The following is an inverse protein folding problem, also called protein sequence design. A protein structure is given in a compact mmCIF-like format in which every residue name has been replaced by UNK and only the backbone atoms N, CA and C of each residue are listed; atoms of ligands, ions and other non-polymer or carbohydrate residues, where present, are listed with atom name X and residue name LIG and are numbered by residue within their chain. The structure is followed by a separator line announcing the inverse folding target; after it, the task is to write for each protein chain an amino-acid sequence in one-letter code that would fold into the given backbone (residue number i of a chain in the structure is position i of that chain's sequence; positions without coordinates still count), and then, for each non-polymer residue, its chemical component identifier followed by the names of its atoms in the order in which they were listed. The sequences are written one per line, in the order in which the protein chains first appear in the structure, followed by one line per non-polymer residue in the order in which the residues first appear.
data_IF_866561422528
#
_entry.id   IF_866561422528
#
_cell.length_a   1.000
_cell.length_b   1.000
_cell.length_c   1.000
_cell.angle_alpha   90.00
_cell.angle_beta   90.00
_cell.angle_gamma   90.00
#
_symmetry.space_group_name_H-M   'P 1'
#
loop_
_entity.id
_entity.type
_entity.pdbx_description
1 polymer ?
#
# COMPACT_ATOMS: atom_id res chain seq x y z
N UNK A 1 -16.52 -45.79 61.76
CA UNK A 1 -16.63 -44.20 61.54
C UNK A 1 -17.64 -43.86 60.77
N UNK A 2 -18.35 -42.85 61.06
CA UNK A 2 -19.14 -42.56 60.32
C UNK A 2 -18.98 -41.28 59.72
N UNK A 3 -18.50 -40.87 58.35
CA UNK A 3 -18.29 -39.71 58.07
C UNK A 3 -19.38 -39.00 57.62
N UNK A 4 -20.03 -37.59 58.46
CA UNK A 4 -20.68 -36.99 58.72
C UNK A 4 -20.90 -35.95 57.28
N UNK A 5 -21.83 -36.30 56.41
CA UNK A 5 -21.44 -36.11 55.23
C UNK A 5 -22.15 -34.88 55.80
N UNK A 6 -21.48 -33.49 55.48
CA UNK A 6 -22.44 -32.16 55.59
C UNK A 6 -22.89 -31.33 54.22
N UNK A 7 -24.26 -31.40 54.15
CA UNK A 7 -24.70 -31.25 52.55
C UNK A 7 -24.16 -29.87 52.63
N UNK A 8 -23.81 -29.14 53.61
CA UNK A 8 -24.16 -27.66 53.35
C UNK A 8 -22.55 -26.96 52.72
N UNK A 9 -21.13 -27.98 53.31
CA UNK A 9 -20.36 -27.99 52.47
C UNK A 9 -19.82 -28.22 51.26
N UNK A 10 -20.49 -29.18 50.90
CA UNK A 10 -20.94 -29.45 49.22
C UNK A 10 -21.27 -28.69 48.58
N UNK A 11 -22.44 -27.87 48.81
CA UNK A 11 -23.14 -26.73 48.10
C UNK A 11 -22.52 -25.51 48.11
N UNK A 12 -21.02 -25.61 49.11
CA UNK A 12 -20.59 -24.60 49.16
C UNK A 12 -19.19 -24.31 48.28
N UNK A 13 -18.73 -26.11 48.12
CA UNK A 13 -17.80 -26.42 47.20
C UNK A 13 -18.34 -26.24 45.45
N UNK A 14 -19.38 -26.73 45.60
CA UNK A 14 -20.10 -27.07 44.05
C UNK A 14 -20.65 -25.13 43.46
N UNK A 15 -20.60 -24.18 44.46
CA UNK A 15 -20.39 -22.76 44.54
C UNK A 15 -19.52 -22.52 44.13
N UNK A 16 -18.27 -22.26 45.16
CA UNK A 16 -17.20 -21.94 44.40
C UNK A 16 -16.46 -22.68 43.04
N UNK A 17 -17.00 -24.15 42.44
CA UNK A 17 -16.36 -24.25 41.40
C UNK A 17 -17.07 -23.60 40.59
N UNK A 18 -18.95 -23.64 40.62
CA UNK A 18 -19.39 -22.95 39.41
C UNK A 18 -18.47 -21.26 39.60
N UNK A 19 -18.77 -20.82 40.68
CA UNK A 19 -17.58 -19.04 40.20
C UNK A 19 -16.73 -19.02 39.52
N UNK A 20 -16.10 -20.03 39.79
CA UNK A 20 -14.32 -20.02 39.55
C UNK A 20 -14.13 -20.72 37.80
N UNK A 21 -15.36 -21.53 37.17
CA UNK A 21 -15.58 -21.99 36.14
C UNK A 21 -16.09 -20.06 35.52
N UNK A 22 -16.77 -19.66 36.00
CA UNK A 22 -17.10 -18.55 35.02
C UNK A 22 -16.67 -16.86 34.79
N UNK A 23 -15.61 -16.92 36.10
CA UNK A 23 -14.65 -15.72 36.24
C UNK A 23 -13.62 -15.91 35.29
N UNK A 24 -12.83 -17.28 34.79
CA UNK A 24 -12.84 -17.20 33.74
C UNK A 24 -12.53 -17.47 32.26
N UNK A 25 -13.90 -16.98 31.99
CA UNK A 25 -14.04 -16.39 30.17
C UNK A 25 -13.49 -14.90 30.28
N UNK A 26 -12.29 -15.10 30.05
CA UNK A 26 -11.83 -13.80 29.12
C UNK A 26 -12.82 -13.88 27.94
N UNK A 27 -13.55 -12.60 28.34
CA UNK A 27 -14.31 -12.16 27.23
C UNK A 27 -13.39 -11.62 26.05
N UNK A 28 -12.50 -12.28 25.11
CA UNK A 28 -11.93 -12.21 24.16
C UNK A 28 -12.93 -10.99 23.77
N UNK A 29 -12.68 -9.82 23.79
CA UNK A 29 -13.51 -9.46 22.42
C UNK A 29 -13.31 -9.46 21.31
N UNK A 30 -14.05 -10.48 20.93
CA UNK A 30 -13.66 -11.00 19.24
C UNK A 30 -14.11 -9.80 18.53
N UNK A 31 -13.21 -8.83 18.28
CA UNK A 31 -13.15 -8.32 17.18
C UNK A 31 -14.03 -8.21 15.87
N UNK A 32 -15.29 -7.81 15.31
CA UNK A 32 -16.12 -8.53 14.79
C UNK A 32 -15.57 -8.16 13.21
N UNK A 33 -14.78 -8.93 12.77
CA UNK A 33 -13.98 -8.73 10.99
C UNK A 33 -14.79 -9.58 10.53
N UNK A 34 -15.52 -8.52 9.68
CA UNK A 34 -16.65 -8.93 8.87
C UNK A 34 -16.14 -9.31 7.27
N UNK A 35 -16.42 -10.48 6.70
CA UNK A 35 -16.19 -10.84 5.18
C UNK A 35 -15.89 -9.65 4.60
N UNK A 36 -14.88 -9.86 4.03
CA UNK A 36 -14.40 -8.62 3.44
C UNK A 36 -13.40 -7.32 3.85
N UNK A 37 -13.03 -8.03 5.56
CA UNK A 37 -12.22 -7.35 5.71
C UNK A 37 -10.42 -7.82 5.83
N UNK A 38 -9.81 -6.70 5.39
CA UNK A 38 -8.33 -6.50 5.28
C UNK A 38 -7.69 -6.50 6.69
N UNK A 39 -7.02 -7.44 7.08
CA UNK A 39 -5.95 -7.10 8.25
C UNK A 39 -4.12 -6.95 7.50
N UNK A 40 -3.13 -6.65 8.67
CA UNK A 40 -2.01 -6.96 8.54
C UNK A 40 -1.74 -7.87 9.80
N UNK A 41 -0.82 -8.58 9.03
CA UNK A 41 -0.06 -9.59 10.47
C UNK A 41 1.15 -9.73 10.61
N UNK A 42 2.09 -10.31 11.67
CA UNK A 42 3.16 -10.53 11.40
C UNK A 42 3.09 -12.05 11.66
N UNK A 43 2.14 -12.83 11.69
CA UNK A 43 2.11 -14.18 11.71
C UNK A 43 1.34 -14.60 10.04
N UNK A 44 2.45 -15.67 9.91
CA UNK A 44 2.16 -16.83 8.24
C UNK A 44 0.86 -17.04 8.34
N UNK A 45 0.51 -17.86 7.43
CA UNK A 45 -1.01 -18.41 6.86
C UNK A 45 -1.39 -19.72 8.12
N UNK A 46 -0.16 -20.49 8.57
CA UNK A 46 -0.34 -21.42 9.31
C UNK A 46 -0.90 -20.97 11.18
N UNK A 47 0.07 -20.58 11.19
CA UNK A 47 -0.17 -19.34 12.52
C UNK A 47 -1.62 -18.34 12.55
N UNK A 48 -1.44 -17.70 11.80
CA UNK A 48 -2.85 -16.82 11.28
C UNK A 48 -4.17 -17.67 11.23
N UNK A 49 -4.10 -18.84 11.33
CA UNK A 49 -5.30 -19.57 10.81
C UNK A 49 -5.62 -20.22 11.93
N UNK A 50 -4.57 -20.20 12.79
CA UNK A 50 -5.10 -20.96 14.75
C UNK A 50 -5.69 -19.92 15.59
N UNK A 51 -5.16 -18.91 15.19
CA UNK A 51 -5.41 -17.50 15.96
C UNK A 51 -6.42 -16.93 15.87
N UNK A 52 -7.18 -16.62 14.57
CA UNK A 52 -8.20 -16.08 13.98
C UNK A 52 -9.47 -17.13 13.45
N UNK A 53 -10.51 -16.51 13.95
CA UNK A 53 -11.49 -17.36 13.62
C UNK A 53 -12.13 -16.90 11.75
N UNK A 54 -13.02 -18.12 11.44
CA UNK A 54 -13.63 -17.96 10.02
C UNK A 54 -12.37 -18.41 9.20
N UNK A 55 -12.38 -18.36 7.90
CA UNK A 55 -11.80 -18.60 6.65
C UNK A 55 -11.34 -16.97 6.22
N UNK A 56 -9.84 -17.11 6.82
CA UNK A 56 -9.30 -15.72 5.76
C UNK A 56 -7.79 -16.59 4.74
N UNK A 57 -7.87 -15.62 3.81
CA UNK A 57 -6.76 -16.35 2.89
C UNK A 57 -5.72 -15.16 2.91
N UNK A 58 -4.30 -15.38 2.60
CA UNK A 58 -3.48 -14.20 2.32
C UNK A 58 -4.14 -13.85 0.78
N UNK A 59 -3.64 -12.16 0.68
CA UNK A 59 -3.53 -11.41 -1.02
C UNK A 59 -2.65 -11.81 -1.17
N UNK A 60 -2.84 -12.53 -1.79
CA UNK A 60 -1.39 -13.13 -3.19
C UNK A 60 -1.96 -13.36 -4.38
N UNK A 61 -2.92 -12.45 -4.75
CA UNK A 61 -3.77 -12.75 -6.41
C UNK A 61 -4.25 -14.02 -6.83
N UNK A 62 -4.47 -15.01 -5.88
CA UNK A 62 -5.30 -15.99 -6.23
C UNK A 62 -6.67 -15.88 -6.79
N UNK A 63 -7.28 -16.86 -7.52
CA UNK A 63 -8.85 -17.00 -7.74
C UNK A 63 -9.64 -16.86 -6.70
N UNK A 64 -10.70 -15.78 -6.30
CA UNK A 64 -11.33 -16.09 -5.35
C UNK A 64 -12.53 -17.31 -6.03
N UNK A 65 -12.33 -18.13 -4.62
CA UNK A 65 -13.22 -19.02 -4.74
C UNK A 65 -15.05 -19.17 -4.50
N UNK A 66 -15.63 -19.54 -5.88
CA UNK A 66 -17.06 -18.84 -5.81
C UNK A 66 -17.61 -19.41 -4.64
N UNK A 67 -17.47 -20.32 -3.48
CA UNK A 67 -18.63 -21.40 -3.03
C UNK A 67 -18.02 -20.31 -1.25
N UNK A 68 -17.11 -19.37 -1.73
CA UNK A 68 -16.63 -18.10 -0.62
C UNK A 68 -17.94 -17.46 -0.28
N UNK A 69 -18.48 -16.90 1.08
CA UNK A 69 -19.11 -15.91 1.30
C UNK A 69 -18.81 -14.50 0.85
N UNK A 70 -17.45 -13.91 0.65
CA UNK A 70 -17.55 -13.01 0.08
C UNK A 70 -17.61 -12.66 -1.94
N UNK A 71 -17.45 -14.15 -2.62
CA UNK A 71 -17.79 -14.43 -3.70
C UNK A 71 -19.36 -14.16 -3.50
N UNK A 72 -20.02 -14.85 -2.99
CA UNK A 72 -21.48 -14.79 -3.05
C UNK A 72 -22.14 -13.42 -2.92
N UNK A 73 -21.50 -12.57 -1.67
CA UNK A 73 -21.81 -11.37 -1.30
C UNK A 73 -21.73 -10.16 -2.46
N UNK A 74 -20.24 -10.56 -3.12
CA UNK A 74 -20.23 -9.48 -4.02
C UNK A 74 -21.30 -9.75 -5.82
N UNK A 75 -21.48 -11.02 -5.52
CA UNK A 75 -21.88 -11.26 -7.10
C UNK A 75 -23.59 -11.15 -6.54
N UNK A 76 -24.03 -11.41 -5.51
CA UNK A 76 -25.99 -10.95 -5.32
C UNK A 76 -25.75 -9.78 -5.32
N UNK A 77 -25.10 -8.88 -4.92
CA UNK A 77 -25.39 -7.27 -5.17
C UNK A 77 -24.75 -6.58 -6.51
N UNK A 78 -24.24 -7.68 -7.33
CA UNK A 78 -23.77 -6.80 -9.15
C UNK A 78 -23.16 -6.72 -8.72
N UNK A 79 -21.85 -6.68 -7.30
CA UNK A 79 -20.22 -5.72 -7.66
C UNK A 79 -19.31 -6.61 -7.64
N UNK A 80 -19.43 -7.50 -8.39
CA UNK A 80 -17.94 -9.01 -8.48
C UNK A 80 -17.31 -8.33 -9.33
N UNK A 81 -17.51 -7.24 -10.06
CA UNK A 81 -16.38 -6.62 -11.04
C UNK A 81 -15.90 -5.26 -10.56
N UNK A 82 -15.87 -5.11 -9.37
CA UNK A 82 -15.14 -4.38 -8.70
C UNK A 82 -13.72 -4.96 -8.32
N UNK A 83 -13.70 -6.14 -8.25
CA UNK A 83 -12.47 -7.22 -8.49
C UNK A 83 -11.99 -7.39 -9.78
N UNK A 84 -10.60 -7.46 -10.19
CA UNK A 84 -10.19 -7.75 -11.73
C UNK A 84 -10.58 -8.98 -11.93
N UNK A 85 -10.74 -9.55 -13.07
CA UNK A 85 -10.57 -10.95 -13.88
C UNK A 85 -9.13 -11.16 -14.72
N UNK A 86 -8.98 -12.54 -14.24
CA UNK A 86 -7.70 -13.08 -15.36
C UNK A 86 -8.03 -13.82 -15.47
N UNK A 87 -7.79 -14.68 -16.97
CA UNK A 87 -8.42 -15.67 -17.59
C UNK A 87 -9.51 -16.46 -17.23
N UNK A 88 -10.86 -15.64 -17.32
CA UNK A 88 -11.97 -16.07 -16.67
C UNK A 88 -12.94 -15.99 -15.25
N UNK A 89 -11.34 -15.75 -14.49
CA UNK A 89 -11.21 -15.78 -12.94
C UNK A 89 -11.51 -14.64 -12.36
N UNK A 90 -12.54 -14.09 -11.24
CA UNK A 90 -12.23 -13.10 -10.38
C UNK A 90 -10.82 -13.54 -9.61
N UNK A 91 -10.18 -12.35 -9.39
CA UNK A 91 -9.07 -13.08 -8.76
C UNK A 91 -8.54 -11.57 -7.60
N UNK A 92 -8.28 -12.24 -6.23
CA UNK A 92 -8.30 -11.70 -5.02
C UNK A 92 -6.76 -10.48 -5.42
N UNK A 93 -6.65 -9.09 -5.04
CA UNK A 93 -5.27 -8.18 -4.62
C UNK A 93 -4.26 -9.37 -4.10
N UNK A 94 -3.31 -9.21 -4.90
CA UNK A 94 -1.83 -8.94 -4.28
C UNK A 94 -0.91 -7.68 -3.93
N UNK A 95 -1.46 -8.21 -2.94
CA UNK A 95 -0.66 -6.96 -1.76
C UNK A 95 0.72 -7.21 -1.07
N UNK A 96 1.76 -8.17 -2.04
CA UNK A 96 2.76 -8.43 -1.60
C UNK A 96 3.43 -7.82 -1.85
N UNK A 97 4.61 -6.73 -1.44
CA UNK A 97 5.52 -6.12 -1.90
C UNK A 97 4.66 -4.15 -2.10
N UNK A 98 3.68 -4.49 -2.65
CA UNK A 98 2.90 -2.79 -3.04
C UNK A 98 2.44 -1.57 -1.67
N UNK A 99 2.22 -1.13 -2.36
CA UNK A 99 1.87 -0.14 -1.30
C UNK A 99 0.26 -0.02 -1.69
N UNK A 100 -0.18 -0.17 -0.48
CA UNK A 100 -1.64 0.05 -0.84
C UNK A 100 -2.69 1.77 -0.68
N UNK A 101 -3.59 2.29 -1.63
CA UNK A 101 -3.70 2.89 -2.02
C UNK A 101 -5.24 3.17 -1.76
N UNK A 102 -6.25 4.35 -1.18
CA UNK A 102 -7.58 4.22 -1.07
C UNK A 102 -8.07 4.79 -2.61
N UNK A 103 -9.14 3.78 -2.70
CA UNK A 103 -9.88 3.89 -3.77
C UNK A 103 -10.46 5.41 -4.41
N UNK A 104 -10.91 6.01 -5.15
CA UNK A 104 -11.07 7.24 -5.63
C UNK A 104 -12.57 7.85 -4.79
N UNK A 105 -13.28 6.40 -5.20
CA UNK A 105 -15.27 6.79 -4.72
C UNK A 105 -15.44 8.01 -4.21
N UNK A 106 -15.51 8.34 -6.15
CA UNK A 106 -16.30 9.77 -6.48
C UNK A 106 -15.49 10.93 -6.84
N UNK A 107 -13.93 10.72 -5.88
CA UNK A 107 -13.33 11.87 -5.79
C UNK A 107 -12.88 12.21 -6.83
N UNK A 108 -12.84 13.46 -7.60
CA UNK A 108 -11.74 14.11 -8.55
C UNK A 108 -10.51 14.02 -8.46
N UNK A 109 -9.62 13.47 -9.29
CA UNK A 109 -8.66 13.16 -10.29
C UNK A 109 -7.61 13.92 -9.58
N UNK A 110 -7.89 15.18 -9.76
CA UNK A 110 -7.15 16.43 -9.28
C UNK A 110 -6.86 16.44 -7.95
N UNK A 111 -7.85 15.67 -6.94
CA UNK A 111 -7.36 15.39 -5.50
C UNK A 111 -7.29 14.30 -4.81
N UNK A 112 -7.12 13.35 -6.12
CA UNK A 112 -7.27 11.81 -5.63
C UNK A 112 -5.99 11.07 -6.35
N UNK A 113 -6.41 10.00 -6.54
CA UNK A 113 -5.62 9.05 -7.62
C UNK A 113 -5.68 9.90 -9.09
N UNK A 114 -4.62 10.18 -9.58
CA UNK A 114 -4.60 10.99 -11.07
C UNK A 114 -4.98 10.36 -12.51
N UNK A 115 -5.09 8.93 -11.66
CA UNK A 115 -6.03 7.67 -12.85
C UNK A 115 -7.45 7.55 -12.61
N UNK A 116 -8.00 8.56 -11.87
CA UNK A 116 -9.62 8.37 -12.13
C UNK A 116 -9.92 7.23 -10.82
N UNK A 117 -11.06 6.64 -11.16
CA UNK A 117 -11.64 5.59 -10.52
C UNK A 117 -11.12 4.53 -11.14
N UNK A 118 -10.39 3.56 -10.10
CA UNK A 118 -9.98 2.09 -10.29
C UNK A 118 -10.87 1.13 -10.30
N UNK A 119 -10.34 -0.06 -10.22
CA UNK A 119 -10.91 -1.11 -9.94
C UNK A 119 -10.32 -1.73 -9.05
N UNK A 120 -10.69 -2.34 -7.65
CA UNK A 120 -10.46 -2.35 -6.50
C UNK A 120 -8.92 -3.57 -6.74
N UNK A 121 -7.97 -3.52 -5.76
CA UNK A 121 -6.90 -4.58 -6.35
C UNK A 121 -6.23 -4.23 -7.53
N UNK A 122 -6.78 -3.32 -8.41
CA UNK A 122 -5.42 -3.54 -9.94
C UNK A 122 -4.09 -2.68 -9.50
N UNK A 123 -3.12 -3.09 -10.02
CA UNK A 123 -1.61 -2.60 -9.61
C UNK A 123 -1.39 -1.15 -10.73
N UNK A 124 -0.31 -0.46 -10.01
CA UNK A 124 -0.21 0.55 -10.59
C UNK A 124 1.27 0.81 -10.92
N UNK A 125 2.21 0.77 -11.76
CA UNK A 125 3.23 0.98 -11.73
C UNK A 125 4.28 2.26 -11.02
N UNK A 126 5.25 2.24 -10.55
CA UNK A 126 5.75 3.11 -10.11
C UNK A 126 5.93 4.24 -11.49
N UNK A 127 5.30 5.61 -10.72
CA UNK A 127 5.55 6.76 -11.73
C UNK A 127 6.90 8.08 -10.98
N UNK A 128 7.65 8.19 -11.87
CA UNK A 128 8.78 8.83 -11.25
C UNK A 128 8.41 10.08 -12.63
N UNK A 129 7.57 11.31 -11.93
CA UNK A 129 7.33 12.61 -12.56
C UNK A 129 8.62 13.66 -13.18
N UNK A 130 8.54 14.09 -13.95
CA UNK A 130 9.59 15.36 -14.77
C UNK A 130 10.14 15.90 -13.68
N UNK A 131 11.30 15.90 -13.19
CA UNK A 131 11.52 17.12 -12.44
C UNK A 131 12.91 17.46 -12.58
N UNK A 132 13.31 19.32 -12.20
CA UNK A 132 14.61 19.52 -12.93
C UNK A 132 15.02 19.92 -11.81
N UNK A 133 16.65 19.70 -11.49
CA UNK A 133 17.76 19.93 -10.96
C UNK A 133 17.89 21.40 -10.86
N UNK A 134 17.83 22.51 -9.64
CA UNK A 134 18.38 23.65 -9.71
C UNK A 134 20.20 23.27 -9.48
N UNK A 135 20.72 23.92 -10.37
CA UNK A 135 22.15 24.15 -10.29
C UNK A 135 22.74 25.02 -9.10
N UNK A 136 23.25 24.50 -8.41
CA UNK A 136 23.69 24.86 -7.33
C UNK A 136 25.29 25.22 -7.33
N UNK A 137 25.48 25.26 -8.69
CA UNK A 137 27.30 24.98 -8.95
C UNK A 137 27.73 26.49 -9.14
N UNK A 138 28.60 26.72 -8.27
CA UNK A 138 29.49 28.13 -8.41
C UNK A 138 30.25 27.80 -9.95
N UNK A 139 29.45 28.84 -10.72
CA UNK A 139 30.11 28.59 -12.54
C UNK A 139 31.09 29.38 -12.42
N UNK A 140 32.04 28.74 -12.44
CA UNK A 140 33.56 29.76 -12.58
C UNK A 140 33.59 30.11 -13.77
N UNK A 141 34.17 31.49 -14.06
CA UNK A 141 34.61 32.16 -14.50
C UNK A 141 36.50 31.87 -13.52
N UNK A 142 37.23 30.79 -13.55
CA UNK A 142 38.02 30.09 -13.14
C UNK A 142 37.38 30.10 -11.64
N UNK A 143 36.03 30.10 -11.12
CA UNK A 143 35.40 30.00 -9.93
C UNK A 143 34.59 30.66 -9.45
N UNK A 144 33.52 29.90 -9.60
CA UNK A 144 32.35 30.69 -8.92
C UNK A 144 31.42 31.21 -10.30
N UNK A 145 30.18 31.38 -10.31
CA UNK A 145 29.09 31.93 -11.39
C UNK A 145 28.39 31.20 -12.13
N UNK A 146 27.67 30.47 -11.50
CA UNK A 146 26.52 29.91 -11.90
C UNK A 146 25.54 30.33 -12.03
N UNK A 147 25.15 31.39 -13.02
CA UNK A 147 24.12 31.89 -13.05
C UNK A 147 23.32 31.32 -14.56
N UNK A 148 22.21 30.84 -14.16
CA UNK A 148 21.61 30.67 -15.69
C UNK A 148 20.86 31.91 -16.93
N UNK A 149 21.05 32.81 -15.86
CA UNK A 149 20.59 34.16 -16.63
C UNK A 149 22.07 35.09 -17.59
N UNK A 150 22.84 34.49 -17.24
CA UNK A 150 24.18 34.54 -18.39
C UNK A 150 24.29 33.77 -19.60
N UNK A 151 23.49 32.53 -19.57
CA UNK A 151 23.29 31.52 -21.34
C UNK A 151 22.32 32.33 -21.66
N UNK A 152 21.64 33.19 -21.78
CA UNK A 152 20.22 33.88 -22.30
C UNK A 152 21.44 35.17 -23.10
N UNK A 153 22.42 36.21 -22.59
CA UNK A 153 22.97 36.78 -22.79
C UNK A 153 23.83 36.63 -23.77
N UNK A 154 24.29 35.48 -23.14
CA UNK A 154 25.94 34.77 -24.33
C UNK A 154 25.23 34.22 -25.91
N UNK A 155 24.18 34.21 -25.90
CA UNK A 155 23.25 33.70 -27.12
C UNK A 155 22.36 34.76 -28.13
N UNK A 156 23.04 36.19 -28.10
CA UNK A 156 22.73 37.17 -29.01
C UNK A 156 23.61 36.83 -30.40
N UNK A 157 23.02 37.13 -31.52
CA UNK A 157 24.13 36.72 -32.78
C UNK A 157 25.95 37.60 -32.74
N UNK A 158 25.51 38.58 -31.81
CA UNK A 158 27.00 38.95 -31.59
C UNK A 158 27.85 38.21 -30.40
N UNK A 159 26.88 37.81 -29.14
CA UNK A 159 27.98 37.08 -28.54
C UNK A 159 28.66 35.41 -29.00
N UNK A 160 27.82 35.02 -29.83
CA UNK A 160 28.36 34.13 -30.88
C UNK A 160 29.37 34.43 -31.61
N UNK A 161 29.45 35.78 -31.92
CA UNK A 161 30.59 36.01 -33.11
C UNK A 161 31.97 36.19 -32.28
N UNK A 162 31.62 36.72 -31.37
CA UNK A 162 33.05 36.98 -29.74
C UNK A 162 33.74 35.82 -29.52
N UNK A 163 33.58 34.47 -29.69
CA UNK A 163 33.92 33.05 -28.86
C UNK A 163 33.97 32.35 -30.19
N UNK A 164 35.61 32.62 -30.76
CA UNK A 164 35.76 31.52 -32.21
C UNK A 164 36.12 30.33 -31.85
N UNK A 165 35.85 29.56 -30.40
CA UNK A 165 36.28 28.39 -30.15
C UNK A 165 35.13 27.60 -29.52
N UNK A 166 33.90 28.09 -29.11
CA UNK A 166 32.76 27.00 -28.94
C UNK A 166 32.54 27.00 -30.14
N UNK A 167 32.95 25.16 -30.34
CA UNK A 167 32.58 24.31 -31.14
C UNK A 167 30.85 23.60 -30.39
N UNK A 168 30.39 23.23 -31.36
CA UNK A 168 28.87 23.50 -31.27
C UNK A 168 27.95 22.09 -30.33
N UNK A 169 29.32 21.72 -29.34
CA UNK A 169 28.97 20.26 -28.64
C UNK A 169 28.91 20.65 -26.79
N UNK A 170 28.94 22.12 -26.39
CA UNK A 170 29.34 22.05 -24.63
C UNK A 170 27.89 22.78 -23.96
N UNK A 171 26.83 22.35 -24.50
CA UNK A 171 26.03 22.46 -23.26
C UNK A 171 24.77 20.99 -23.87
N UNK A 172 25.18 19.99 -22.65
CA UNK A 172 23.86 19.35 -22.16
C UNK A 172 22.72 19.90 -22.32
N UNK A 173 21.78 19.67 -23.22
CA UNK A 173 20.43 20.26 -23.57
C UNK A 173 19.79 20.58 -21.58
N UNK A 174 20.13 19.66 -20.83
CA UNK A 174 19.38 19.64 -19.98
C UNK A 174 18.91 20.67 -18.97
N UNK A 175 19.82 22.11 -19.34
CA UNK A 175 20.02 23.25 -18.63
C UNK A 175 18.68 24.37 -19.13
N UNK A 176 18.28 24.01 -20.74
CA UNK A 176 17.10 24.91 -20.88
C UNK A 176 15.55 24.98 -20.11
N UNK A 177 16.03 26.38 -20.02
CA UNK A 177 14.22 26.67 -19.94
C UNK A 177 13.20 25.65 -21.06
N UNK A 178 12.11 24.97 -20.47
CA UNK A 178 11.32 24.08 -21.09
C UNK A 178 12.00 22.87 -21.43
N UNK A 179 13.21 22.31 -20.64
CA UNK A 179 13.91 21.07 -21.13
C UNK A 179 14.23 19.93 -19.77
N UNK A 180 13.17 18.83 -19.95
CA UNK A 180 13.22 18.13 -18.95
C UNK A 180 13.79 16.61 -19.58
N UNK A 181 15.09 16.44 -18.57
CA UNK A 181 15.44 15.00 -18.55
C UNK A 181 14.71 14.42 -17.76
N UNK A 182 13.80 13.24 -18.10
CA UNK A 182 13.48 12.53 -17.06
C UNK A 182 14.29 11.89 -15.94
N UNK A 183 14.56 12.46 -14.70
CA UNK A 183 15.48 12.36 -13.72
C UNK A 183 16.44 11.22 -13.73
N UNK A 184 17.90 11.07 -13.89
CA UNK A 184 18.53 10.29 -13.78
C UNK A 184 19.21 9.76 -12.29
N UNK A 185 18.61 10.16 -11.36
CA UNK A 185 17.96 10.18 -10.23
C UNK A 185 17.64 8.89 -9.79
N UNK A 186 18.28 7.43 -9.25
CA UNK A 186 17.06 6.22 -8.96
C UNK A 186 16.50 6.94 -8.22
N UNK A 187 15.52 6.52 -7.83
CA UNK A 187 14.22 6.35 -7.41
C UNK A 187 14.07 5.66 -6.12
N UNK A 188 14.46 6.71 -5.30
CA UNK A 188 14.45 6.21 -3.29
C UNK A 188 12.73 5.53 -3.34
N UNK A 189 12.51 4.22 -3.41
CA UNK A 189 11.92 3.90 -2.84
C UNK A 189 11.26 4.58 -1.14
N UNK A 190 10.43 4.63 -0.82
CA UNK A 190 10.11 5.25 0.81
C UNK A 190 10.44 3.95 1.52
N UNK A 191 11.50 4.00 2.59
CA UNK A 191 11.29 2.92 3.51
C UNK A 191 9.91 1.98 4.15
N UNK A 192 9.80 1.00 4.26
CA UNK A 192 9.00 0.26 4.57
C UNK A 192 9.23 -1.33 5.01
N UNK A 193 8.20 -1.51 6.01
CA UNK A 193 8.39 -2.86 6.47
C UNK A 193 7.50 -3.77 5.60
N UNK A 194 7.62 -4.75 5.86
CA UNK A 194 6.01 -5.96 5.15
C UNK A 194 6.10 -6.91 6.22
N UNK A 195 4.42 -6.79 6.15
CA UNK A 195 3.67 -7.50 6.95
C UNK A 195 2.71 -8.46 6.39
N UNK A 196 2.36 -10.05 6.42
CA UNK A 196 1.30 -10.53 5.89
C UNK A 196 -0.11 -9.56 5.82
N UNK A 197 -0.59 -9.76 4.82
CA UNK A 197 -1.99 -9.19 4.56
C UNK A 197 -3.11 -10.06 3.88
N UNK A 198 -4.08 -10.16 5.18
CA UNK A 198 -5.07 -11.39 5.08
C UNK A 198 -6.49 -10.34 4.90
N UNK A 199 -7.36 -11.51 3.97
CA UNK A 199 -8.90 -10.93 3.61
C UNK A 199 -9.64 -12.23 4.02
N UNK A 200 -10.67 -11.47 5.38
CA UNK A 200 -11.77 -12.83 5.53
C UNK A 200 -12.66 -13.05 4.30
N UNK A 201 -12.88 -14.16 3.91
CA UNK A 201 -13.76 -14.33 2.68
C UNK A 201 -15.00 -15.61 3.07
N UNK A 202 -14.59 -15.87 4.56
CA UNK A 202 -16.08 -16.31 5.10
C UNK A 202 -16.14 -16.79 6.51
N UNK A 203 -16.71 -16.48 7.21
CA UNK A 203 -17.16 -17.33 8.76
C UNK A 203 -16.49 -18.43 8.96
#
# INVERSE_FOLDING_TARGET
MKILKNPLLYLGILLIVTIVAFTNKETQATQPWGVGDVVYSILDSDLFAKTHTGKWVLLDGKPLDKNTQLYKLLDTHNVINVLQVVDGYTILPDARGVFIRGINNKRPSLTGDPDGERIVGRYQNDIVGPHSHGWTGEAGYMGGYGYPDNAERRWTEEGLKKDPKFEKDRYVASAQKDYSISGVGGETRPKNIALYTYIKVSE
#
